data_IF_465651988741
#
_entry.id   IF_465651988741
#
_cell.length_a   1.000
_cell.length_b   1.000
_cell.length_c   1.000
_cell.angle_alpha   90.00
_cell.angle_beta   90.00
_cell.angle_gamma   90.00
#
_symmetry.space_group_name_H-M   'P 1'
#
loop_
_entity.id
_entity.type
_entity.pdbx_description
1 polymer ?
#
# COMPACT_ATOMS: atom_id res chain seq x y z
N UNK A 1 -62.07 27.13 -24.20
CA UNK A 1 -61.76 27.24 -23.88
C UNK A 1 -60.79 28.01 -22.95
N UNK A 2 -60.18 28.22 -22.35
CA UNK A 2 -59.79 29.11 -21.47
C UNK A 2 -58.11 28.31 -21.07
N UNK A 3 -56.82 28.77 -21.25
CA UNK A 3 -55.74 28.30 -21.24
C UNK A 3 -55.00 29.34 -20.07
N UNK A 4 -54.18 28.01 -18.95
CA UNK A 4 -53.82 29.04 -17.61
C UNK A 4 -52.60 29.28 -18.30
N UNK A 5 -52.05 30.61 -17.54
CA UNK A 5 -50.64 30.91 -17.96
C UNK A 5 -49.73 30.29 -17.27
N UNK A 6 -48.27 29.72 -17.65
CA UNK A 6 -47.23 29.34 -16.59
C UNK A 6 -46.37 30.44 -16.65
N UNK A 7 -46.58 30.60 -15.14
CA UNK A 7 -44.79 31.79 -14.81
C UNK A 7 -43.54 31.23 -14.65
N UNK A 8 -42.81 31.50 -15.22
CA UNK A 8 -41.59 31.40 -15.31
C UNK A 8 -40.37 32.66 -14.87
N UNK A 9 -39.83 32.18 -13.95
CA UNK A 9 -38.96 33.29 -13.10
C UNK A 9 -37.75 32.82 -13.33
N UNK A 10 -37.18 34.07 -13.95
CA UNK A 10 -35.34 34.17 -14.57
C UNK A 10 -34.80 35.02 -13.36
N UNK A 11 -34.12 34.83 -11.89
CA UNK A 11 -33.49 35.65 -11.50
C UNK A 11 -32.49 35.47 -12.16
N UNK A 12 -31.52 36.87 -12.70
CA UNK A 12 -30.56 37.42 -12.53
C UNK A 12 -29.92 38.41 -11.49
N UNK A 13 -28.94 37.80 -10.60
CA UNK A 13 -28.54 38.84 -10.22
C UNK A 13 -26.80 38.74 -9.91
N UNK A 14 -26.72 40.19 -10.61
CA UNK A 14 -25.10 40.67 -10.64
C UNK A 14 -25.05 41.39 -9.74
N UNK A 15 -23.40 41.39 -8.51
CA UNK A 15 -22.99 42.24 -7.88
C UNK A 15 -21.64 42.12 -7.42
N UNK A 16 -20.58 43.00 -7.73
CA UNK A 16 -19.32 42.57 -7.77
C UNK A 16 -18.73 43.48 -5.94
N UNK A 17 -17.75 43.00 -5.02
CA UNK A 17 -16.55 43.28 -4.81
C UNK A 17 -15.62 42.57 -4.06
N UNK A 18 -14.44 43.08 -4.61
CA UNK A 18 -13.06 42.52 -4.34
C UNK A 18 -12.39 42.75 -2.79
N UNK A 19 -11.85 41.73 -2.89
CA UNK A 19 -10.73 41.50 -1.73
C UNK A 19 -9.41 40.59 -1.81
N UNK A 20 -8.37 41.63 -1.97
CA UNK A 20 -6.82 41.02 -2.01
C UNK A 20 -6.60 39.68 -2.54
N UNK A 21 -5.58 39.30 -3.63
CA UNK A 21 -4.55 38.65 -3.84
C UNK A 21 -3.85 38.20 -2.91
N UNK A 22 -3.77 37.78 -2.31
CA UNK A 22 -2.20 37.01 -2.11
C UNK A 22 -2.40 35.34 -2.46
N UNK A 23 -1.58 35.42 -3.37
CA UNK A 23 -1.28 33.95 -4.06
C UNK A 23 -0.94 33.00 -3.21
N UNK A 24 -1.78 32.60 -2.71
CA UNK A 24 -1.81 31.05 -2.36
C UNK A 24 -2.33 30.00 -3.20
N UNK A 25 -1.41 29.65 -3.84
CA UNK A 25 -1.31 28.54 -4.98
C UNK A 25 -2.77 27.95 -4.41
N UNK A 26 -3.69 27.32 -5.26
CA UNK A 26 -4.53 26.97 -5.53
C UNK A 26 -4.56 25.72 -4.97
N UNK A 27 -4.71 25.60 -3.18
CA UNK A 27 -4.98 24.44 -2.96
C UNK A 27 -6.54 23.57 -3.14
N UNK A 28 -6.48 23.02 -4.12
CA UNK A 28 -8.18 22.49 -4.51
C UNK A 28 -9.02 22.34 -3.49
N UNK A 29 -9.89 23.28 -3.07
CA UNK A 29 -11.43 22.45 -2.47
C UNK A 29 -11.41 21.31 -1.82
N UNK A 30 -11.34 21.57 -0.52
CA UNK A 30 -11.50 19.86 -0.21
C UNK A 30 -11.91 19.42 -0.68
N UNK A 31 -11.42 17.89 -1.50
CA UNK A 31 -11.48 16.59 -2.34
C UNK A 31 -12.26 15.73 -1.44
N UNK A 32 -13.95 16.33 -1.76
CA UNK A 32 -14.63 14.84 -1.60
C UNK A 32 -14.60 13.76 -2.26
N UNK A 33 -13.48 13.02 -2.22
CA UNK A 33 -13.38 11.78 -2.59
C UNK A 33 -14.45 10.45 -2.94
N UNK A 34 -15.24 10.16 -3.79
CA UNK A 34 -16.16 9.68 -3.80
C UNK A 34 -15.50 8.06 -3.89
N UNK A 35 -16.58 7.06 -3.29
CA UNK A 35 -16.08 5.27 -3.74
C UNK A 35 -16.68 5.13 -4.78
N UNK A 36 -15.78 4.70 -5.62
CA UNK A 36 -16.69 4.66 -6.84
C UNK A 36 -16.50 3.21 -7.10
N UNK A 37 -15.87 2.16 -6.35
CA UNK A 37 -15.70 0.64 -5.88
C UNK A 37 -15.45 0.22 -4.18
N UNK A 38 -16.20 -0.78 -4.13
CA UNK A 38 -15.77 -1.13 -3.05
C UNK A 38 -16.21 -2.69 -2.93
N UNK A 39 -15.49 -3.87 -3.25
CA UNK A 39 -16.23 -5.09 -3.24
C UNK A 39 -15.31 -5.60 -1.87
N UNK A 40 -16.30 -6.21 -1.46
CA UNK A 40 -15.51 -7.02 0.03
C UNK A 40 -16.33 -8.56 -0.14
N UNK A 41 -15.46 -9.48 -0.14
CA UNK A 41 -15.71 -10.88 -0.04
C UNK A 41 -14.98 -11.36 1.11
N UNK A 42 -15.71 -11.92 2.23
CA UNK A 42 -15.38 -12.99 3.03
C UNK A 42 -15.71 -14.87 2.90
N UNK A 43 -14.97 -15.01 3.04
CA UNK A 43 -14.79 -16.84 2.94
C UNK A 43 -15.60 -17.34 3.90
N UNK A 44 -15.82 -18.40 4.01
CA UNK A 44 -16.33 -19.34 5.43
C UNK A 44 -15.47 -19.91 6.18
N UNK A 45 -14.46 -20.17 5.89
CA UNK A 45 -12.65 -20.19 6.38
C UNK A 45 -12.06 -19.14 6.91
N UNK A 46 -12.58 -17.42 6.89
CA UNK A 46 -12.16 -16.71 7.62
C UNK A 46 -11.31 -16.16 6.44
N UNK A 47 -11.06 -16.70 5.29
CA UNK A 47 -10.25 -15.28 4.17
C UNK A 47 -11.31 -15.11 3.75
N UNK A 48 -10.47 -13.21 3.76
CA UNK A 48 -11.14 -12.04 2.61
C UNK A 48 -10.44 -11.27 1.98
N UNK A 49 -11.18 -10.92 1.14
CA UNK A 49 -10.42 -9.86 -0.09
C UNK A 49 -11.30 -8.67 0.21
N UNK A 50 -10.42 -7.45 0.15
CA UNK A 50 -11.35 -6.51 -0.29
C UNK A 50 -10.44 -5.84 -1.27
N UNK A 51 -11.28 -4.99 -2.23
CA UNK A 51 -10.89 -4.12 -3.25
C UNK A 51 -11.44 -2.55 -2.94
N UNK A 52 -11.15 -1.22 -3.08
CA UNK A 52 -11.89 -0.19 -3.06
C UNK A 52 -11.33 0.98 -3.80
N UNK A 53 -11.89 1.40 -4.82
CA UNK A 53 -11.10 2.66 -5.62
C UNK A 53 -11.97 3.70 -5.36
N UNK A 54 -11.33 4.78 -5.27
CA UNK A 54 -11.88 6.38 -5.35
C UNK A 54 -11.95 7.03 -6.46
N UNK A 55 -12.40 8.44 -6.46
CA UNK A 55 -12.77 9.26 -7.66
C UNK A 55 -11.31 10.42 -8.08
N UNK A 56 -10.44 10.13 -6.83
CA UNK A 56 -9.22 11.02 -6.58
C UNK A 56 -8.08 9.79 -6.82
N UNK A 57 -8.38 8.84 -7.32
CA UNK A 57 -7.28 7.74 -8.10
C UNK A 57 -6.96 6.81 -6.91
N UNK A 58 -7.24 7.16 -5.41
CA UNK A 58 -6.53 5.90 -4.35
C UNK A 58 -7.78 4.61 -4.68
N UNK A 59 -6.37 3.33 -4.60
CA UNK A 59 -6.58 2.29 -5.26
C UNK A 59 -6.13 1.46 -3.67
N UNK A 60 -6.80 0.47 -3.13
CA UNK A 60 -6.55 -0.51 -2.13
C UNK A 60 -7.09 -1.85 -2.89
N UNK A 61 -6.50 -2.57 -2.62
CA UNK A 61 -6.43 -4.42 -2.79
C UNK A 61 -5.74 -4.84 -1.37
N UNK A 62 -6.30 -5.80 -0.84
CA UNK A 62 -5.54 -6.66 0.43
C UNK A 62 -6.73 -7.87 0.38
N UNK A 63 -5.72 -8.49 0.98
CA UNK A 63 -6.57 -9.85 1.12
C UNK A 63 -5.87 -10.60 2.57
N UNK A 64 -6.90 -11.10 3.52
CA UNK A 64 -6.15 -11.85 4.54
C UNK A 64 -6.52 -13.37 4.72
N UNK A 65 -5.87 -14.39 5.28
CA UNK A 65 -6.32 -15.56 5.56
C UNK A 65 -5.43 -15.89 7.48
N UNK A 66 -6.33 -16.84 8.22
CA UNK A 66 -5.66 -17.13 9.18
C UNK A 66 -4.70 -18.50 9.19
N UNK A 67 -3.44 -17.91 8.15
CA UNK A 67 -2.60 -18.60 7.96
C UNK A 67 -0.78 -18.84 9.06
N UNK A 68 -1.23 -18.09 9.83
CA UNK A 68 -0.46 -16.97 11.18
C UNK A 68 -0.51 -18.21 12.12
N UNK A 69 0.69 -17.82 13.06
CA UNK A 69 0.44 -19.04 14.14
C UNK A 69 -0.63 -18.86 14.86
N UNK A 70 -1.04 -19.61 15.82
CA UNK A 70 -2.25 -19.54 16.81
C UNK A 70 -3.34 -19.54 15.33
N UNK A 71 -3.45 -19.72 14.24
CA UNK A 71 -4.64 -19.59 13.52
C UNK A 71 -4.64 -17.92 13.46
N UNK A 72 -3.35 -16.76 13.61
CA UNK A 72 -3.41 -15.31 13.31
C UNK A 72 -3.68 -14.95 12.00
N UNK A 73 -4.26 -14.01 11.88
CA UNK A 73 -4.75 -13.40 10.49
C UNK A 73 -3.18 -12.99 10.00
N UNK A 74 -3.05 -13.31 8.53
CA UNK A 74 -1.79 -13.16 7.79
C UNK A 74 -2.69 -11.71 6.94
N UNK A 75 -2.25 -10.35 6.48
CA UNK A 75 -2.70 -9.79 5.84
C UNK A 75 -2.04 -9.55 4.67
N UNK A 76 -1.79 -9.29 3.69
CA UNK A 76 -0.99 -8.89 2.13
C UNK A 76 -1.84 -7.83 1.49
N UNK A 77 -1.31 -6.93 0.70
CA UNK A 77 -1.56 -6.39 -0.12
C UNK A 77 -1.32 -5.08 -0.68
N UNK A 78 -1.55 -4.13 -1.70
CA UNK A 78 -1.15 -2.86 -1.99
C UNK A 78 -2.34 -1.83 -2.16
N UNK A 79 -1.91 -0.78 -1.46
CA UNK A 79 -2.42 0.31 -1.78
C UNK A 79 -1.86 1.78 -2.77
N UNK A 80 -2.64 2.20 -3.91
CA UNK A 80 -1.81 3.51 -4.53
C UNK A 80 -2.51 4.67 -4.09
N UNK A 81 -1.83 5.15 -4.74
CA UNK A 81 -2.62 6.82 -4.63
C UNK A 81 -1.44 7.68 -5.37
N UNK A 82 -2.23 9.40 -5.77
CA UNK A 82 -1.19 10.33 -5.94
C UNK A 82 -0.98 10.91 -4.54
N UNK A 83 0.43 11.51 -4.92
CA UNK A 83 0.70 12.28 -3.89
C UNK A 83 1.18 13.43 -4.72
N UNK A 84 0.83 15.02 -3.21
CA UNK A 84 0.28 16.08 -3.68
C UNK A 84 0.82 17.01 -4.87
N UNK A 85 2.46 16.48 -4.83
CA UNK A 85 3.42 17.06 -6.20
C UNK A 85 3.07 16.26 -7.20
N UNK A 86 2.05 15.27 -7.31
CA UNK A 86 1.58 14.68 -8.62
C UNK A 86 2.21 13.33 -9.46
N UNK A 87 3.39 12.62 -7.85
CA UNK A 87 4.31 11.71 -7.91
C UNK A 87 3.20 10.72 -7.61
N UNK A 88 3.20 9.29 -8.75
CA UNK A 88 2.96 8.42 -7.88
C UNK A 88 3.15 7.18 -6.89
N UNK A 89 2.29 6.88 -5.87
CA UNK A 89 2.87 6.49 -4.69
C UNK A 89 2.22 4.50 -4.88
N UNK A 90 2.97 3.96 -4.78
CA UNK A 90 2.75 2.27 -4.72
C UNK A 90 2.95 2.21 -3.22
N UNK A 91 2.49 1.27 -2.50
CA UNK A 91 2.39 0.66 -1.40
C UNK A 91 2.19 -0.74 -1.28
N UNK A 92 3.10 -2.24 -1.51
CA UNK A 92 2.93 -3.27 -0.74
C UNK A 92 3.15 -3.61 0.20
N UNK A 93 2.47 -4.44 1.02
CA UNK A 93 2.79 -4.82 2.51
C UNK A 93 2.73 -6.20 2.64
N UNK A 94 3.02 -6.96 3.71
CA UNK A 94 3.01 -8.23 4.47
C UNK A 94 3.02 -8.07 5.93
N UNK A 95 1.74 -8.19 6.56
CA UNK A 95 1.47 -7.97 7.83
C UNK A 95 1.47 -9.18 8.71
N UNK A 96 2.64 -10.18 8.75
CA UNK A 96 2.20 -11.30 9.80
C UNK A 96 2.68 -11.41 11.33
N UNK A 97 3.57 -12.50 11.96
CA UNK A 97 4.35 -12.28 13.12
C UNK A 97 5.24 -11.98 13.41
N UNK A 98 5.80 -11.28 12.34
CA UNK A 98 7.04 -10.42 12.15
C UNK A 98 7.03 -9.16 12.02
N UNK A 99 5.08 -8.54 12.05
CA UNK A 99 5.02 -7.05 12.14
C UNK A 99 4.80 -6.63 10.49
N UNK A 100 4.35 -5.52 10.57
CA UNK A 100 3.95 -4.61 9.10
C UNK A 100 5.48 -4.53 8.22
N UNK A 101 5.50 -5.11 6.95
CA UNK A 101 6.36 -5.35 5.85
C UNK A 101 6.19 -4.82 4.73
N UNK A 102 6.20 -3.42 4.92
CA UNK A 102 5.86 -2.27 3.46
C UNK A 102 7.39 -2.36 2.51
N UNK A 103 7.06 -2.80 1.54
CA UNK A 103 7.69 -2.27 0.22
C UNK A 103 7.20 -0.99 -0.74
N UNK A 104 8.13 -0.15 -1.05
CA UNK A 104 8.00 1.07 -1.80
C UNK A 104 9.22 1.63 -2.41
N UNK A 105 9.37 2.36 -3.30
CA UNK A 105 10.23 3.07 -3.64
C UNK A 105 10.65 4.32 -2.98
N UNK A 106 9.66 4.48 -2.72
CA UNK A 106 9.73 5.52 -1.28
C UNK A 106 10.03 5.52 -0.32
N UNK A 107 10.32 4.29 0.31
CA UNK A 107 11.22 3.67 1.84
C UNK A 107 12.66 4.06 1.14
N UNK A 108 13.15 4.89 2.49
CA UNK A 108 14.29 4.41 2.25
C UNK A 108 15.49 3.34 2.22
N UNK A 109 16.03 3.02 1.66
CA UNK A 109 17.00 2.31 1.13
C UNK A 109 18.29 2.39 2.03
N UNK A 110 18.48 0.95 2.24
CA UNK A 110 19.33 0.91 3.18
C UNK A 110 20.72 1.63 2.61
N UNK A 111 21.80 2.55 2.84
CA UNK A 111 23.15 2.75 2.34
C UNK A 111 23.95 1.21 2.24
N UNK A 112 24.84 1.28 1.20
CA UNK A 112 25.20 0.26 0.28
C UNK A 112 26.37 0.21 1.76
N UNK A 113 26.62 -1.50 1.23
CA UNK A 113 27.86 -1.97 2.32
C UNK A 113 29.32 -1.19 2.40
N UNK A 114 30.20 -0.22 2.92
CA UNK A 114 31.02 0.91 2.24
C UNK A 114 32.45 -0.21 1.99
N UNK A 115 32.35 -1.59 2.34
CA UNK A 115 33.30 -2.02 1.62
C UNK A 115 32.80 -3.40 0.96
N UNK A 116 33.39 -3.73 0.16
CA UNK A 116 33.02 -5.78 -0.28
C UNK A 116 33.10 -6.50 0.89
N UNK A 117 32.77 -7.92 0.26
CA UNK A 117 32.90 -8.88 1.71
C UNK A 117 34.35 -9.53 1.78
N UNK A 118 35.26 -9.40 2.76
CA UNK A 118 36.28 -9.79 2.74
C UNK A 118 36.43 -11.33 2.37
N UNK A 119 37.34 -11.26 1.64
CA UNK A 119 38.03 -12.52 0.56
C UNK A 119 37.70 -13.77 1.85
N UNK A 120 38.62 -13.54 3.11
CA UNK A 120 38.63 -14.66 4.18
C UNK A 120 37.02 -15.12 4.35
N UNK A 121 36.09 -13.99 4.55
CA UNK A 121 34.81 -14.63 4.94
C UNK A 121 33.96 -15.06 3.90
N UNK A 122 34.30 -15.20 2.73
CA UNK A 122 33.98 -16.01 1.27
C UNK A 122 34.39 -17.28 1.54
N UNK A 123 35.64 -17.45 2.00
CA UNK A 123 36.60 -18.93 2.34
C UNK A 123 35.84 -19.44 3.45
N UNK A 124 35.75 -18.85 4.66
CA UNK A 124 35.16 -19.42 5.03
C UNK A 124 33.52 -19.69 4.87
N UNK A 125 33.17 -19.54 4.15
CA UNK A 125 31.47 -19.75 3.68
C UNK A 125 32.01 -21.12 2.83
N UNK A 126 32.79 -20.68 2.29
CA UNK A 126 33.09 -22.38 1.34
C UNK A 126 33.38 -23.28 2.01
N UNK A 127 34.61 -23.09 2.59
CA UNK A 127 34.93 -24.23 3.80
C UNK A 127 33.80 -24.75 4.51
N UNK A 128 33.03 -23.89 4.87
CA UNK A 128 31.45 -24.61 5.72
C UNK A 128 30.54 -25.42 4.65
N UNK A 129 30.65 -24.95 3.63
CA UNK A 129 29.58 -25.57 2.51
C UNK A 129 30.21 -27.02 2.08
N UNK A 130 31.49 -26.89 1.73
CA UNK A 130 32.46 -28.14 1.73
C UNK A 130 32.17 -29.03 2.68
N UNK A 131 32.46 -28.43 4.30
CA UNK A 131 32.26 -29.74 5.19
C UNK A 131 31.15 -30.07 5.18
N UNK A 132 30.07 -28.96 5.01
CA UNK A 132 28.41 -29.94 5.21
C UNK A 132 28.42 -30.89 4.44
N UNK A 133 28.84 -30.64 2.71
CA UNK A 133 28.63 -31.86 1.77
C UNK A 133 29.41 -33.27 2.05
N UNK A 134 30.84 -32.91 2.79
CA UNK A 134 31.48 -33.70 3.04
C UNK A 134 31.25 -34.94 4.41
N UNK A 135 29.86 -34.15 5.05
CA UNK A 135 29.98 -35.03 6.53
C UNK A 135 28.84 -35.83 6.55
N UNK A 136 29.22 -36.98 6.79
CA UNK A 136 28.53 -38.61 6.40
C UNK A 136 26.92 -37.78 7.43
N UNK A 137 26.20 -38.43 6.99
CA UNK A 137 24.34 -38.93 7.87
C UNK A 137 24.55 -39.42 8.81
N UNK A 138 25.59 -39.86 9.32
CA UNK A 138 25.65 -40.89 10.51
C UNK A 138 26.18 -39.89 12.03
N UNK A 139 27.15 -38.88 11.36
CA UNK A 139 27.89 -37.55 12.11
C UNK A 139 26.75 -36.44 12.54
N UNK A 140 25.83 -36.36 12.00
CA UNK A 140 24.56 -35.46 12.01
C UNK A 140 23.95 -35.90 13.42
N UNK A 141 23.60 -36.97 14.08
CA UNK A 141 22.81 -37.31 14.54
C UNK A 141 23.50 -38.16 16.18
N UNK A 142 25.05 -37.61 16.58
CA UNK A 142 26.36 -37.84 17.47
C UNK A 142 25.82 -36.89 18.64
N UNK A 143 24.67 -36.96 19.21
CA UNK A 143 25.09 -36.21 20.29
C UNK A 143 23.75 -36.85 21.45
N UNK A 144 25.01 -37.41 22.58
CA UNK A 144 24.17 -38.23 23.63
C UNK A 144 24.86 -37.51 24.95
#
# INVERSE_FOLDING_TARGET
MSGSPKITIKVIIAALAAVAFADYGSVGSSEEAEILQHDFVLEEDGRYNLDVKTSNGILVSQHGSPDGPEGAVVKSGVFSYTAPDGTPVEVKFVANEHGYQPESDLLPVAPEFPHPIPQFVLDQIAKAAEEDRNRSPEDRYTYA
#
